data_IF_924516132476
#
_entry.id   IF_924516132476
#
_cell.length_a   1.000
_cell.length_b   1.000
_cell.length_c   1.000
_cell.angle_alpha   90.00
_cell.angle_beta   90.00
_cell.angle_gamma   90.00
#
_symmetry.space_group_name_H-M   'P 1'
#
loop_
_entity.id
_entity.type
_entity.pdbx_description
1 polymer ?
#
# COMPACT_ATOMS: atom_id res chain seq x y z
N UNK A 1 -48.67 -20.59 -28.87
CA UNK A 1 -47.26 -21.25 -29.80
C UNK A 1 -46.88 -20.22 -31.00
N UNK A 2 -45.71 -20.45 -30.93
CA UNK A 2 -45.07 -19.34 -31.93
C UNK A 2 -44.69 -17.87 -31.18
N UNK A 3 -43.64 -17.08 -30.72
CA UNK A 3 -42.40 -17.08 -31.34
C UNK A 3 -41.83 -15.94 -32.21
N UNK A 4 -41.43 -14.69 -32.16
CA UNK A 4 -40.60 -13.75 -32.69
C UNK A 4 -40.79 -13.35 -34.63
N UNK A 5 -40.37 -12.04 -34.66
CA UNK A 5 -39.48 -11.26 -34.94
C UNK A 5 -39.67 -9.96 -35.25
N UNK A 6 -39.21 -8.63 -35.36
CA UNK A 6 -39.47 -7.66 -35.73
C UNK A 6 -40.06 -6.26 -35.51
N UNK A 7 -39.33 -5.18 -34.64
CA UNK A 7 -39.94 -4.24 -34.25
C UNK A 7 -38.72 -3.18 -34.60
N UNK A 8 -38.59 -2.44 -35.60
CA UNK A 8 -37.72 -1.52 -35.93
C UNK A 8 -37.99 -0.03 -35.19
N UNK A 9 -36.47 -0.03 -34.83
CA UNK A 9 -36.75 2.10 -34.70
C UNK A 9 -37.02 2.33 -33.75
N UNK A 10 -36.05 2.88 -33.21
CA UNK A 10 -35.62 4.63 -32.64
C UNK A 10 -34.25 4.65 -32.39
N UNK A 11 -33.64 6.24 -32.91
CA UNK A 11 -32.73 6.92 -32.50
C UNK A 11 -30.85 6.58 -32.70
N UNK A 12 -31.19 6.70 -34.16
CA UNK A 12 -29.87 8.20 -34.38
C UNK A 12 -29.73 9.14 -33.19
N UNK A 13 -29.02 9.26 -32.21
CA UNK A 13 -28.39 9.88 -31.83
C UNK A 13 -26.96 10.47 -31.77
N UNK A 14 -26.47 10.91 -33.08
CA UNK A 14 -25.73 11.60 -33.20
C UNK A 14 -24.52 12.03 -31.97
N UNK A 15 -23.24 12.29 -31.84
CA UNK A 15 -22.75 13.20 -31.55
C UNK A 15 -21.99 13.39 -29.84
N UNK A 16 -21.10 14.08 -29.86
CA UNK A 16 -19.94 13.99 -30.49
C UNK A 16 -18.33 14.22 -29.30
N UNK A 17 -17.61 13.78 -29.71
CA UNK A 17 -15.85 14.00 -29.65
C UNK A 17 -15.93 15.23 -28.77
N UNK A 18 -14.88 14.83 -27.73
CA UNK A 18 -14.87 15.86 -26.45
C UNK A 18 -13.64 16.07 -27.16
N UNK A 19 -13.38 17.52 -27.64
CA UNK A 19 -12.42 18.27 -27.59
C UNK A 19 -10.66 18.17 -27.34
N UNK A 20 -9.54 18.10 -28.47
CA UNK A 20 -8.39 18.49 -28.18
C UNK A 20 -8.19 19.89 -27.69
N UNK A 21 -7.91 20.70 -26.55
CA UNK A 21 -7.28 21.93 -26.84
C UNK A 21 -6.03 21.97 -26.59
N UNK A 22 -5.48 22.94 -27.88
CA UNK A 22 -4.05 23.73 -27.28
C UNK A 22 -4.04 24.58 -29.00
N UNK A 23 -4.79 25.14 -29.22
CA UNK A 23 -4.31 26.36 -29.40
C UNK A 23 -3.03 26.74 -30.09
N UNK A 24 -2.88 26.93 -31.38
CA UNK A 24 -2.01 28.44 -32.00
C UNK A 24 -0.88 29.06 -31.39
N UNK A 25 0.29 28.80 -32.02
CA UNK A 25 0.89 30.19 -31.85
C UNK A 25 1.45 30.18 -33.87
N UNK A 26 1.69 31.72 -34.01
CA UNK A 26 1.56 32.17 -35.69
C UNK A 26 2.50 31.90 -36.53
N UNK A 27 1.96 31.77 -38.02
CA UNK A 27 2.90 31.90 -38.93
C UNK A 27 4.29 32.76 -39.20
N UNK A 28 5.03 32.02 -39.92
CA UNK A 28 6.08 33.32 -40.63
C UNK A 28 6.44 32.31 -42.21
N UNK A 29 6.53 32.16 -42.97
CA UNK A 29 7.25 31.98 -44.40
C UNK A 29 7.40 32.84 -44.97
N UNK A 30 9.05 32.81 -44.70
CA UNK A 30 9.36 32.96 -46.30
C UNK A 30 10.35 31.98 -46.98
N UNK A 31 10.62 31.40 -48.02
CA UNK A 31 11.54 31.02 -48.96
C UNK A 31 13.16 31.11 -48.35
N UNK A 32 13.56 29.53 -48.99
CA UNK A 32 15.02 29.15 -49.98
C UNK A 32 16.06 29.47 -49.24
N UNK A 33 16.61 28.23 -49.09
CA UNK A 33 18.27 27.80 -49.42
C UNK A 33 18.95 26.60 -48.90
N UNK A 34 19.13 25.19 -49.17
CA UNK A 34 19.44 24.28 -48.60
C UNK A 34 21.05 24.00 -48.08
N UNK A 35 20.75 23.72 -47.02
CA UNK A 35 22.02 23.66 -46.00
C UNK A 35 21.85 22.28 -45.05
N UNK A 36 22.30 20.90 -45.65
CA UNK A 36 23.58 20.18 -44.18
C UNK A 36 22.46 20.33 -43.31
N UNK A 37 22.11 19.16 -42.61
CA UNK A 37 21.75 18.23 -41.12
C UNK A 37 20.70 17.39 -41.09
N UNK A 38 20.92 16.35 -41.91
CA UNK A 38 20.07 15.28 -41.06
C UNK A 38 20.08 15.13 -39.14
N UNK A 39 18.26 15.71 -38.76
CA UNK A 39 18.58 15.57 -37.46
C UNK A 39 18.19 13.66 -37.22
N UNK A 40 19.34 13.47 -35.87
CA UNK A 40 19.30 12.10 -35.30
C UNK A 40 18.04 12.77 -34.49
N UNK A 41 17.24 11.65 -35.34
CA UNK A 41 15.87 11.52 -34.40
C UNK A 41 16.01 10.09 -33.05
N UNK A 42 16.16 10.76 -31.75
CA UNK A 42 16.65 10.13 -30.79
C UNK A 42 15.06 9.27 -30.94
N UNK A 43 15.25 8.38 -30.55
CA UNK A 43 13.42 7.69 -30.22
C UNK A 43 13.23 7.89 -28.55
N UNK A 44 12.48 8.16 -28.62
CA UNK A 44 11.27 8.99 -27.08
C UNK A 44 11.40 7.64 -26.10
N UNK A 45 12.78 8.26 -24.94
CA UNK A 45 12.84 7.71 -23.68
C UNK A 45 11.82 7.04 -22.97
N UNK A 46 12.02 5.39 -23.54
CA UNK A 46 10.98 4.40 -23.13
C UNK A 46 10.68 5.34 -21.17
N UNK A 47 9.46 4.98 -20.92
CA UNK A 47 9.19 5.44 -19.56
C UNK A 47 9.89 4.65 -18.89
N UNK A 48 11.02 5.04 -17.82
CA UNK A 48 11.47 3.98 -16.70
C UNK A 48 10.45 4.21 -16.12
N UNK A 49 10.46 2.82 -16.19
CA UNK A 49 9.17 2.04 -15.17
C UNK A 49 9.58 2.28 -13.51
N UNK A 50 9.42 3.32 -13.13
CA UNK A 50 9.79 3.76 -11.60
C UNK A 50 9.77 2.66 -10.77
N UNK A 51 10.54 1.87 -10.54
CA UNK A 51 10.67 0.81 -9.42
C UNK A 51 9.83 1.04 -8.49
N UNK A 52 8.39 0.86 -7.95
CA UNK A 52 7.71 0.54 -7.30
C UNK A 52 8.75 0.82 -5.52
N UNK A 53 8.82 1.53 -4.76
CA UNK A 53 9.85 1.32 -3.80
C UNK A 53 8.78 0.44 -2.81
N UNK A 54 9.00 -0.29 -2.26
CA UNK A 54 8.54 -1.05 -1.22
C UNK A 54 8.64 -0.79 0.25
N UNK A 55 10.04 0.02 0.36
CA UNK A 55 10.66 0.56 1.20
C UNK A 55 11.92 -0.27 1.59
N UNK A 56 12.30 0.21 2.80
CA UNK A 56 13.42 -0.69 3.70
C UNK A 56 12.78 -2.44 2.71
N UNK A 57 13.64 -3.15 3.19
CA UNK A 57 13.76 -4.97 2.96
C UNK A 57 13.77 -5.22 4.64
N UNK A 58 12.65 -5.70 4.91
CA UNK A 58 12.37 -6.01 6.01
C UNK A 58 12.45 -6.64 6.74
N UNK A 59 13.49 -8.12 6.31
CA UNK A 59 14.60 -8.80 6.91
C UNK A 59 15.46 -8.61 7.49
N UNK A 60 16.66 -7.95 6.16
CA UNK A 60 17.52 -6.92 6.42
C UNK A 60 17.44 -6.39 7.46
N UNK A 61 16.10 -5.00 7.66
CA UNK A 61 16.10 -4.19 8.68
C UNK A 61 15.69 -5.45 10.05
N UNK A 62 14.91 -6.25 9.92
CA UNK A 62 15.17 -6.95 11.64
C UNK A 62 16.36 -7.00 11.81
N UNK A 63 17.44 -7.85 11.23
CA UNK A 63 18.84 -8.20 11.85
C UNK A 63 19.42 -6.69 11.86
N UNK A 64 19.53 -6.18 11.39
CA UNK A 64 19.79 -4.55 11.48
C UNK A 64 20.23 -4.05 12.58
N UNK A 65 18.42 -4.15 13.19
CA UNK A 65 18.26 -4.22 14.77
C UNK A 65 18.80 -5.09 15.79
N UNK A 66 19.11 -6.30 15.40
CA UNK A 66 19.53 -7.10 16.61
C UNK A 66 18.35 -7.72 16.74
N UNK A 67 17.36 -8.15 16.22
CA UNK A 67 16.43 -8.90 16.18
C UNK A 67 16.45 -10.53 15.42
N UNK A 68 16.56 -11.23 16.20
CA UNK A 68 16.38 -13.00 15.76
C UNK A 68 15.05 -13.22 15.29
N UNK A 69 14.77 -14.42 15.07
CA UNK A 69 13.16 -14.09 14.66
C UNK A 69 13.11 -15.73 13.90
N UNK A 70 11.95 -16.28 14.42
CA UNK A 70 11.28 -17.60 13.49
C UNK A 70 10.50 -17.61 12.87
N UNK A 71 10.25 -18.48 11.68
CA UNK A 71 9.03 -18.76 11.51
C UNK A 71 7.99 -19.23 12.80
N UNK A 72 6.74 -18.36 12.54
CA UNK A 72 5.60 -19.03 13.50
C UNK A 72 4.52 -19.12 12.87
N UNK A 73 3.61 -20.57 13.46
CA UNK A 73 2.59 -21.27 13.20
C UNK A 73 1.33 -20.04 13.68
N UNK A 74 1.49 -18.94 14.46
CA UNK A 74 0.53 -17.60 14.88
C UNK A 74 0.69 -17.28 13.30
N UNK A 75 -1.08 -17.09 12.85
CA UNK A 75 -1.40 -16.06 11.78
C UNK A 75 -2.07 -14.54 12.60
N UNK A 76 -1.51 -13.75 11.94
CA UNK A 76 -1.80 -12.43 12.17
C UNK A 76 -3.55 -12.34 11.48
N UNK A 77 -3.93 -10.89 11.80
CA UNK A 77 -5.33 -10.60 11.59
C UNK A 77 -4.95 -9.84 10.02
N UNK A 78 -4.38 -9.27 9.52
CA UNK A 78 -3.89 -9.31 7.99
C UNK A 78 -4.23 -10.58 6.99
N UNK A 79 -3.69 -11.73 7.68
CA UNK A 79 -3.90 -13.02 7.03
C UNK A 79 -5.70 -13.67 7.29
N UNK A 80 -6.18 -13.45 7.75
CA UNK A 80 -7.97 -13.43 8.10
C UNK A 80 -8.73 -12.71 6.74
N UNK A 81 -7.94 -11.39 6.42
CA UNK A 81 -8.46 -10.58 5.76
C UNK A 81 -8.05 -10.72 4.80
N UNK A 82 -7.14 -11.06 4.02
CA UNK A 82 -6.50 -11.38 2.53
C UNK A 82 -6.56 -12.77 1.88
N UNK A 83 -8.20 -13.01 1.55
CA UNK A 83 -8.48 -14.63 1.28
C UNK A 83 -8.05 -14.69 -0.62
N UNK A 84 -7.51 -13.38 -1.37
CA UNK A 84 -7.10 -13.40 -3.03
C UNK A 84 -5.98 -14.29 -3.07
N UNK A 85 -5.14 -15.03 -2.62
CA UNK A 85 -3.84 -15.66 -2.63
C UNK A 85 -2.74 -14.72 -2.11
N UNK A 86 -3.07 -13.50 -2.31
CA UNK A 86 -2.16 -12.59 -1.88
C UNK A 86 -1.11 -13.28 -0.42
N UNK A 87 0.20 -13.43 -0.93
CA UNK A 87 1.07 -14.08 -0.11
C UNK A 87 1.35 -12.77 1.16
N UNK A 88 1.30 -13.38 2.80
CA UNK A 88 1.47 -12.64 4.04
C UNK A 88 3.01 -13.25 4.46
N UNK A 89 3.85 -12.62 4.83
CA UNK A 89 4.67 -13.17 5.81
C UNK A 89 4.76 -12.43 7.00
N UNK A 90 5.38 -13.59 7.67
CA UNK A 90 5.35 -13.42 9.47
C UNK A 90 6.48 -14.02 10.02
N UNK A 91 6.89 -13.27 11.24
CA UNK A 91 7.91 -13.33 12.12
C UNK A 91 7.45 -13.38 13.54
N UNK A 92 7.71 -14.29 14.03
CA UNK A 92 8.04 -13.76 15.34
C UNK A 92 9.22 -13.48 15.99
N UNK A 93 9.65 -12.36 16.57
CA UNK A 93 10.72 -11.76 16.99
C UNK A 93 11.30 -11.62 18.45
N UNK A 94 12.30 -11.99 18.59
CA UNK A 94 13.10 -12.08 19.30
C UNK A 94 14.41 -10.96 20.07
N UNK A 95 14.75 -10.75 20.61
CA UNK A 95 15.58 -9.37 21.44
C UNK A 95 16.18 -9.64 22.51
N UNK A 96 17.57 -10.31 22.72
CA UNK A 96 17.89 -10.09 23.89
C UNK A 96 17.77 -11.78 24.67
N UNK A 97 17.44 -12.96 23.83
CA UNK A 97 16.43 -14.16 24.33
C UNK A 97 15.23 -13.71 24.40
N UNK A 98 14.43 -13.27 24.03
CA UNK A 98 13.18 -12.77 24.98
C UNK A 98 12.20 -12.44 23.65
N UNK A 99 10.62 -13.24 23.96
CA UNK A 99 9.82 -12.27 22.30
C UNK A 99 9.60 -11.09 22.83
N UNK A 100 9.92 -10.59 21.76
CA UNK A 100 9.79 -9.09 21.75
C UNK A 100 7.84 -8.55 20.92
N UNK A 101 7.67 -9.86 20.35
CA UNK A 101 6.11 -9.62 19.69
C UNK A 101 6.08 -10.36 18.72
N UNK A 102 5.45 -10.04 17.23
CA UNK A 102 5.62 -10.55 16.31
C UNK A 102 5.46 -9.54 15.35
N UNK A 103 5.59 -9.74 14.00
CA UNK A 103 5.48 -9.08 12.68
C UNK A 103 4.81 -9.65 11.39
N UNK A 104 3.83 -9.11 10.83
CA UNK A 104 3.17 -9.81 9.67
C UNK A 104 3.62 -8.57 8.66
N UNK A 105 3.71 -8.84 7.55
CA UNK A 105 3.30 -8.40 6.48
C UNK A 105 3.18 -8.69 5.06
N UNK A 106 2.74 -7.74 4.16
CA UNK A 106 2.47 -8.13 2.87
C UNK A 106 2.36 -6.86 2.00
N UNK A 107 3.27 -7.38 0.97
CA UNK A 107 3.01 -5.90 -0.51
C UNK A 107 1.97 -6.23 -1.66
N UNK A 108 1.49 -5.47 -1.88
CA UNK A 108 0.37 -5.28 -2.74
C UNK A 108 -0.17 -4.04 -3.33
N UNK A 109 -0.67 -4.07 -4.17
CA UNK A 109 -1.17 -2.64 -4.72
C UNK A 109 -2.61 -2.22 -4.42
N UNK A 110 -3.45 -3.69 -3.64
CA UNK A 110 -4.19 -3.71 -2.88
C UNK A 110 -4.38 -3.20 -1.28
N UNK A 111 -3.58 -3.34 -0.76
CA UNK A 111 -2.69 -3.32 0.38
C UNK A 111 -4.12 -1.91 1.29
N UNK A 112 -4.57 -1.06 0.40
CA UNK A 112 -5.64 0.27 0.57
C UNK A 112 -7.06 -0.52 1.42
N UNK A 113 -7.37 -1.52 0.19
CA UNK A 113 -8.43 -2.48 0.32
C UNK A 113 -8.74 -3.43 1.54
N UNK A 114 -7.12 -3.74 1.99
CA UNK A 114 -6.80 -5.07 3.27
C UNK A 114 -7.15 -4.09 4.03
N UNK A 115 -6.41 -2.87 4.67
CA UNK A 115 -6.26 -2.39 5.51
C UNK A 115 -7.62 -1.35 5.66
N UNK A 116 -8.88 -1.08 4.67
CA UNK A 116 -10.23 -0.73 5.02
C UNK A 116 -11.41 -2.31 5.53
N UNK A 117 -10.56 -3.05 4.83
CA UNK A 117 -11.33 -4.64 5.81
C UNK A 117 -11.06 -4.46 6.87
N UNK A 118 -10.15 -4.60 7.32
CA UNK A 118 -9.72 -4.95 8.45
C UNK A 118 -10.00 -4.05 9.53
N UNK A 119 -10.15 -2.63 9.32
CA UNK A 119 -10.71 -2.13 10.13
C UNK A 119 -12.04 -2.11 10.22
N UNK A 120 -12.87 -2.19 9.23
CA UNK A 120 -14.24 -2.76 9.21
C UNK A 120 -14.99 -3.99 10.08
N UNK A 121 -13.81 -5.12 9.81
CA UNK A 121 -13.76 -6.26 10.99
C UNK A 121 -13.68 -5.56 12.21
N UNK A 122 -12.53 -4.97 12.85
CA UNK A 122 -12.14 -4.59 13.96
C UNK A 122 -13.33 -3.95 15.22
N UNK A 123 -13.54 -2.77 14.27
CA UNK A 123 -15.06 -1.90 14.71
C UNK A 123 -15.84 -2.69 15.36
N UNK A 124 -16.15 -4.12 14.81
CA UNK A 124 -17.38 -5.08 15.48
C UNK A 124 -16.44 -5.87 16.40
N UNK A 125 -15.44 -5.72 16.64
CA UNK A 125 -14.71 -6.96 16.96
C UNK A 125 -14.09 -6.43 18.70
N UNK A 126 -14.24 -5.00 18.70
CA UNK A 126 -13.68 -4.42 19.72
C UNK A 126 -14.50 -4.76 20.85
N UNK A 127 -13.86 -5.00 22.27
CA UNK A 127 -14.55 -4.86 23.06
C UNK A 127 -14.55 -3.27 24.07
N UNK A 128 -15.45 -3.53 25.20
CA UNK A 128 -15.67 -2.28 26.02
C UNK A 128 -13.98 -2.18 27.21
N UNK A 129 -13.31 -2.92 27.35
CA UNK A 129 -11.73 -2.79 27.31
C UNK A 129 -10.75 -2.34 26.41
N UNK A 130 -11.11 -1.53 25.48
CA UNK A 130 -9.88 -1.48 23.88
C UNK A 130 -10.04 -0.03 24.61
N UNK A 131 -8.11 0.09 24.61
CA UNK A 131 -7.20 1.07 25.47
C UNK A 131 -6.52 1.46 24.09
N UNK A 132 -6.23 2.82 24.65
CA UNK A 132 -5.10 3.63 23.48
C UNK A 132 -5.20 3.14 21.78
N UNK A 133 -6.86 3.53 21.63
CA UNK A 133 -7.10 3.53 20.27
C UNK A 133 -6.81 4.44 19.08
N UNK A 134 -5.51 4.54 18.58
CA UNK A 134 -5.30 5.44 17.73
C UNK A 134 -5.45 4.58 16.13
N UNK A 135 -6.42 5.92 15.60
CA UNK A 135 -6.40 5.68 14.08
C UNK A 135 -6.69 7.17 13.21
N UNK A 136 -4.96 7.10 12.67
CA UNK A 136 -4.67 8.50 11.47
C UNK A 136 -4.05 8.07 10.59
N UNK A 137 -4.07 9.57 9.76
CA UNK A 137 -3.17 9.52 9.03
C UNK A 137 -2.13 10.44 8.82
N UNK A 138 -0.85 9.74 9.10
CA UNK A 138 0.37 10.47 9.81
C UNK A 138 0.91 11.41 8.47
N UNK A 139 1.44 12.47 8.42
CA UNK A 139 2.02 13.22 7.54
C UNK A 139 3.48 14.13 8.20
N UNK A 140 4.90 13.29 8.05
CA UNK A 140 5.64 14.24 8.26
C UNK A 140 6.78 14.75 7.03
N UNK A 141 6.91 15.64 7.29
CA UNK A 141 8.05 15.97 6.29
C UNK A 141 8.93 15.33 6.27
N UNK A 142 9.36 15.07 4.77
CA UNK A 142 10.49 14.32 4.26
C UNK A 142 10.15 12.44 4.74
N UNK A 143 9.34 12.02 4.78
CA UNK A 143 8.85 10.60 5.25
C UNK A 143 7.26 10.30 4.05
N UNK A 144 6.96 9.12 4.23
CA UNK A 144 6.05 8.64 3.39
C UNK A 144 5.01 9.15 4.50
N UNK A 145 3.79 8.73 3.49
CA UNK A 145 2.42 9.24 4.08
C UNK A 145 2.03 7.82 4.75
N UNK A 146 1.92 8.22 5.93
CA UNK A 146 1.53 6.30 6.32
C UNK A 146 0.36 6.64 7.01
N UNK A 147 -0.22 5.42 7.54
CA UNK A 147 -2.30 5.36 7.97
C UNK A 147 -1.79 4.47 9.07
N UNK A 148 -2.02 4.81 10.20
CA UNK A 148 -1.52 4.04 11.30
C UNK A 148 -2.85 3.59 12.04
N UNK A 149 -3.26 2.70 12.27
CA UNK A 149 -3.98 1.71 13.34
C UNK A 149 -2.99 1.43 14.73
N UNK A 150 -3.35 1.62 15.91
CA UNK A 150 -3.12 0.70 16.85
C UNK A 150 -4.25 1.09 18.43
N UNK A 151 -3.78 0.28 18.87
CA UNK A 151 -4.82 -0.64 20.37
C UNK A 151 -4.20 -1.45 21.01
N UNK A 152 -5.03 -1.78 21.94
CA UNK A 152 -4.30 -2.55 23.42
C UNK A 152 -6.14 -2.93 23.52
N UNK A 153 -6.39 -4.15 23.05
CA UNK A 153 -7.94 -5.22 23.37
C UNK A 153 -7.31 -6.30 24.03
N UNK A 154 -7.75 -6.72 25.26
CA UNK A 154 -7.58 -8.26 25.79
C UNK A 154 -8.40 -9.33 25.41
N UNK A 155 -9.56 -8.60 24.77
CA UNK A 155 -10.17 -9.41 24.31
C UNK A 155 -10.11 -10.04 22.78
N UNK A 156 -9.22 -9.21 21.99
CA UNK A 156 -8.63 -9.47 20.70
C UNK A 156 -7.22 -10.07 21.19
N UNK A 157 -6.08 -9.67 21.67
CA UNK A 157 -4.92 -10.32 21.84
C UNK A 157 -4.46 -9.64 23.71
N UNK A 158 -3.44 -10.64 23.54
CA UNK A 158 -2.86 -10.03 24.49
C UNK A 158 -1.79 -9.24 24.29
N UNK A 159 -1.07 -8.87 23.24
CA UNK A 159 -0.18 -7.89 22.95
C UNK A 159 -0.58 -6.52 22.38
N UNK A 160 -0.27 -5.25 22.39
CA UNK A 160 -0.95 -4.26 21.79
C UNK A 160 -0.53 -4.67 20.35
N UNK A 161 -2.06 -4.49 19.67
CA UNK A 161 -1.84 -4.23 18.03
C UNK A 161 -1.24 -3.16 17.37
N UNK A 162 -0.49 -2.97 16.29
CA UNK A 162 -0.01 -1.94 15.48
C UNK A 162 -0.37 -2.24 14.21
N UNK A 163 -1.32 -1.70 13.41
CA UNK A 163 -1.27 -1.67 11.64
C UNK A 163 -0.61 -0.36 10.54
N UNK A 164 0.01 -0.57 10.16
CA UNK A 164 0.94 0.30 9.50
C UNK A 164 0.63 0.25 7.42
N UNK A 165 -0.28 0.87 7.24
CA UNK A 165 -0.03 0.86 5.65
C UNK A 165 0.96 2.42 5.37
N UNK A 166 2.08 2.30 4.30
CA UNK A 166 2.89 2.60 4.28
C UNK A 166 2.87 2.40 2.33
N UNK A 167 3.04 3.50 1.55
CA UNK A 167 3.27 3.25 0.10
C UNK A 167 1.95 1.73 -0.23
N UNK A 168 2.97 0.73 -0.99
CA UNK A 168 2.11 -0.37 -1.25
C UNK A 168 2.35 -1.63 -0.04
N UNK A 169 2.53 -1.11 1.20
CA UNK A 169 3.12 -2.49 2.13
C UNK A 169 1.69 -2.12 2.91
N UNK A 170 1.61 -3.00 3.97
CA UNK A 170 0.87 -3.50 4.60
C UNK A 170 1.35 -3.68 5.81
N UNK A 171 1.66 -3.37 7.23
CA UNK A 171 2.11 -4.46 8.08
C UNK A 171 1.13 -4.40 9.89
N UNK A 172 1.54 -5.72 10.25
CA UNK A 172 1.15 -6.06 11.34
C UNK A 172 1.62 -6.06 12.27
N UNK A 173 1.91 -5.53 13.67
CA UNK A 173 2.83 -5.83 14.39
C UNK A 173 1.87 -6.08 15.89
N UNK A 174 2.37 -7.42 16.66
CA UNK A 174 1.86 -7.46 17.98
C UNK A 174 3.21 -6.97 18.75
N UNK A 175 2.86 -6.53 19.94
CA UNK A 175 4.28 -5.96 20.74
C UNK A 175 3.79 -6.71 21.63
N UNK A 176 4.57 -7.27 22.03
CA UNK A 176 4.68 -8.16 23.94
C UNK A 176 4.51 -7.46 24.61
N UNK A 177 3.47 -7.37 25.65
CA UNK A 177 3.78 -6.45 27.11
C UNK A 177 5.52 -5.83 27.52
N UNK A 178 5.59 -4.63 27.63
CA UNK A 178 6.82 -3.52 28.11
C UNK A 178 7.79 -3.95 26.79
N UNK A 179 7.70 -4.09 25.64
CA UNK A 179 8.41 -4.24 24.72
C UNK A 179 8.29 -2.81 23.36
N UNK A 180 7.29 -2.19 23.96
CA UNK A 180 6.75 -0.61 22.95
C UNK A 180 7.88 0.05 22.62
N UNK A 181 8.66 0.50 23.20
CA UNK A 181 10.19 1.22 23.01
C UNK A 181 10.74 0.44 21.74
N UNK A 182 11.19 -0.80 21.96
CA UNK A 182 11.97 -1.62 21.41
C UNK A 182 11.31 -1.60 20.24
N UNK A 183 10.05 -2.44 20.07
CA UNK A 183 9.37 -2.41 18.38
C UNK A 183 8.78 -1.45 18.07
N UNK A 184 8.69 0.03 18.62
CA UNK A 184 8.26 1.19 17.48
C UNK A 184 9.61 1.67 17.12
N UNK A 185 11.14 1.79 17.88
CA UNK A 185 12.22 2.04 16.83
C UNK A 185 12.46 0.75 15.94
N UNK A 186 12.10 -0.53 15.53
CA UNK A 186 12.02 -1.33 14.77
C UNK A 186 10.94 -0.36 13.56
N UNK A 187 9.79 -0.30 13.79
CA UNK A 187 8.57 0.23 13.15
C UNK A 187 8.83 1.22 12.54
N UNK A 188 9.89 2.57 13.20
CA UNK A 188 10.14 3.68 12.42
C UNK A 188 10.83 3.31 11.60
N UNK A 189 12.17 2.22 11.81
CA UNK A 189 13.19 1.82 10.42
C UNK A 189 12.60 1.58 9.57
N UNK A 190 11.54 0.55 9.52
CA UNK A 190 10.48 -0.17 8.44
C UNK A 190 10.01 0.50 7.42
N UNK A 191 9.36 1.54 8.08
CA UNK A 191 8.10 2.77 7.56
C UNK A 191 8.78 3.90 7.24
N UNK A 192 10.31 4.47 6.81
CA UNK A 192 11.33 5.64 6.32
C UNK A 192 10.68 5.38 5.30
#
# INVERSE_FOLDING_TARGET
MSKTLVTLGLIVVLVGLGTADAIFTEARLPSIEPADQEPVIRPPSQPTVTQKSYGPNVLETIVSQRFTFSNTGESGLIERIITDGTKVESRTLIKDGDRSGLIAWTDSPRVKVYFLALKEALHTSFSPQVQDLIDETQREPGRPIQNLLTFFDPAISEDRLVFIRVRERLFEFHIAKDKDDVLFGLIEELTK
#
